data_IF_647370304908
#
_entry.id   IF_647370304908
#
_cell.length_a   1.000
_cell.length_b   1.000
_cell.length_c   1.000
_cell.angle_alpha   90.00
_cell.angle_beta   90.00
_cell.angle_gamma   90.00
#
_symmetry.space_group_name_H-M   'P 1'
#
loop_
_entity.id
_entity.type
_entity.pdbx_description
1 polymer ?
#
# COMPACT_ATOMS: atom_id res chain seq x y z
N UNK A 1 4.81 6.39 10.88
CA UNK A 1 4.88 5.10 9.91
C UNK A 1 4.86 5.54 8.48
N UNK A 2 5.95 4.86 7.69
CA UNK A 2 5.89 5.20 6.61
C UNK A 2 5.23 4.02 5.33
N UNK A 3 4.42 4.43 4.81
CA UNK A 3 3.52 3.50 3.60
C UNK A 3 4.02 3.71 1.99
N UNK A 4 4.38 2.71 1.33
CA UNK A 4 5.12 2.82 0.09
C UNK A 4 4.55 2.06 -1.04
N UNK A 5 3.78 2.76 -1.98
CA UNK A 5 3.36 1.68 -3.02
C UNK A 5 4.18 1.55 -4.49
N UNK A 6 3.75 0.75 -5.29
CA UNK A 6 4.54 0.73 -6.25
C UNK A 6 4.05 1.29 -7.37
N UNK A 7 4.50 1.98 -8.70
CA UNK A 7 3.92 1.98 -9.45
C UNK A 7 3.42 1.70 -10.03
N UNK A 8 3.46 0.38 -10.74
CA UNK A 8 3.56 -0.45 -11.61
C UNK A 8 2.10 -1.33 -10.85
N UNK A 9 2.00 -1.49 -9.82
CA UNK A 9 0.89 -2.47 -9.02
C UNK A 9 -0.66 -1.96 -9.51
N UNK A 10 -1.38 -2.34 -9.86
CA UNK A 10 -2.90 -2.03 -10.38
C UNK A 10 -3.76 -1.64 -9.52
N UNK A 11 -3.36 -2.10 -8.15
CA UNK A 11 -4.71 -2.45 -7.10
C UNK A 11 -4.03 -1.79 -6.37
N UNK A 12 -2.98 -0.71 -6.38
CA UNK A 12 -2.67 0.51 -5.33
C UNK A 12 -3.41 1.84 -4.84
N UNK A 13 -4.46 2.14 -6.40
CA UNK A 13 -5.03 3.90 -6.31
C UNK A 13 -6.06 3.96 -4.87
N UNK A 14 -6.76 2.76 -5.52
CA UNK A 14 -7.89 3.12 -3.96
C UNK A 14 -7.45 3.28 -2.26
N UNK A 15 -6.51 2.30 -2.19
CA UNK A 15 -6.35 2.33 -1.26
C UNK A 15 -4.68 3.46 -0.44
N UNK A 16 -3.98 4.00 -1.51
CA UNK A 16 -3.36 4.79 -1.23
C UNK A 16 -4.29 6.20 -1.38
N UNK A 17 -5.39 6.30 -2.12
CA UNK A 17 -6.45 7.73 -2.25
C UNK A 17 -6.98 7.80 -0.57
N UNK A 18 -7.71 6.48 -0.12
CA UNK A 18 -8.14 6.55 0.82
C UNK A 18 -7.13 6.92 2.47
N UNK A 19 -6.23 5.97 2.15
CA UNK A 19 -4.92 6.70 3.00
C UNK A 19 -4.94 7.88 3.54
N UNK A 20 -4.69 8.69 2.07
CA UNK A 20 -4.12 9.77 1.98
C UNK A 20 -5.67 10.94 2.55
N UNK A 21 -6.66 10.42 2.29
CA UNK A 21 -8.16 11.31 2.59
C UNK A 21 -8.11 10.95 3.73
N UNK A 22 -7.59 10.07 4.99
CA UNK A 22 -8.04 9.71 6.09
C UNK A 22 -6.88 10.16 7.07
N UNK A 23 -5.70 9.59 6.69
CA UNK A 23 -4.35 9.92 7.57
C UNK A 23 -3.65 11.40 7.09
N UNK A 24 -3.92 12.67 6.72
CA UNK A 24 -3.19 13.37 5.80
C UNK A 24 -1.70 13.51 6.52
N UNK A 25 -1.59 13.42 7.89
CA UNK A 25 0.33 13.45 8.57
C UNK A 25 0.56 11.87 8.01
N UNK A 26 0.20 10.86 7.72
CA UNK A 26 0.91 9.69 6.88
C UNK A 26 2.02 9.84 6.26
N UNK A 27 3.14 9.40 6.21
CA UNK A 27 4.24 9.49 4.96
C UNK A 27 3.81 8.21 4.00
N UNK A 28 2.83 8.40 2.90
CA UNK A 28 2.55 7.67 1.75
C UNK A 28 2.99 8.22 0.86
N UNK A 29 4.01 7.04 0.05
CA UNK A 29 4.48 7.72 -1.38
C UNK A 29 4.20 6.50 -2.24
N UNK A 30 4.43 7.00 -3.61
CA UNK A 30 4.56 6.23 -4.55
C UNK A 30 5.82 6.14 -5.07
N UNK A 31 6.59 4.58 -5.25
CA UNK A 31 7.43 4.99 -5.83
C UNK A 31 7.75 3.77 -7.56
N UNK A 32 8.31 4.22 -8.34
CA UNK A 32 8.76 3.60 -9.58
C UNK A 32 8.18 2.54 -9.36
N UNK A 33 9.18 1.53 -8.78
CA UNK A 33 9.52 0.32 -8.68
C UNK A 33 9.97 0.04 -7.33
N UNK A 34 9.65 -1.04 -6.65
CA UNK A 34 10.05 -1.43 -5.24
C UNK A 34 10.57 -2.90 -5.59
N UNK A 35 10.91 -3.06 -6.43
CA UNK A 35 10.98 -4.68 -6.81
C UNK A 35 11.17 -5.98 -5.81
N UNK A 36 9.75 -5.87 -5.57
CA UNK A 36 8.66 -6.98 -5.26
C UNK A 36 7.47 -7.22 -6.63
N UNK A 37 8.11 -7.97 -7.49
CA UNK A 37 7.25 -8.47 -8.27
C UNK A 37 6.28 -9.25 -8.53
N UNK A 38 6.90 -9.97 -7.50
CA UNK A 38 5.94 -11.09 -6.97
C UNK A 38 4.23 -10.84 -6.86
N UNK A 39 4.20 -10.35 -5.82
CA UNK A 39 2.97 -9.61 -5.26
C UNK A 39 2.47 -8.75 -6.20
N UNK A 40 3.19 -7.56 -6.51
CA UNK A 40 3.50 -6.88 -7.76
C UNK A 40 1.77 -7.11 -8.84
N UNK A 41 2.04 -8.33 -9.41
CA UNK A 41 1.39 -8.79 -10.43
C UNK A 41 0.30 -9.09 -9.69
N UNK A 42 0.16 -9.85 -9.30
CA UNK A 42 -0.84 -11.41 -8.42
C UNK A 42 -1.96 -10.30 -7.11
N UNK A 43 -1.57 -9.23 -7.02
CA UNK A 43 -2.30 -8.70 -5.37
C UNK A 43 -1.93 -7.08 -5.33
N UNK A 44 -3.39 -6.65 -4.95
CA UNK A 44 -2.44 -5.01 -4.17
C UNK A 44 -1.13 -5.30 -2.81
N UNK A 45 -1.03 -4.30 -3.29
CA UNK A 45 0.29 -4.49 -2.21
C UNK A 45 1.07 -2.68 -1.36
N UNK A 46 1.21 -2.85 -0.65
CA UNK A 46 2.24 -1.66 -0.07
C UNK A 46 3.45 -2.25 0.79
N UNK A 47 4.49 -1.33 1.33
CA UNK A 47 5.44 -1.55 2.61
C UNK A 47 4.95 -0.77 3.48
N UNK A 48 4.67 -1.32 4.57
CA UNK A 48 4.52 -0.61 5.71
C UNK A 48 5.65 -0.59 6.58
N UNK A 49 6.34 0.53 6.58
CA UNK A 49 7.50 0.15 7.65
C UNK A 49 8.84 -0.55 7.27
N UNK A 50 8.66 -1.38 6.22
CA UNK A 50 9.66 -2.36 5.46
C UNK A 50 8.79 -3.56 5.62
N UNK A 51 7.63 -3.63 6.16
CA UNK A 51 7.22 -5.27 6.28
C UNK A 51 6.17 -4.78 4.85
N UNK A 52 6.12 -5.87 3.94
CA UNK A 52 5.27 -6.36 2.91
C UNK A 52 3.61 -6.65 3.50
N UNK A 53 2.62 -6.13 2.95
CA UNK A 53 1.49 -6.00 3.07
C UNK A 53 0.80 -6.28 1.92
N UNK A 54 0.22 -7.40 1.63
CA UNK A 54 -0.80 -7.86 0.62
C UNK A 54 -2.24 -7.65 0.84
N UNK A 55 -2.85 -7.52 0.08
CA UNK A 55 -4.71 -7.20 0.02
C UNK A 55 -5.37 -8.17 -1.07
N UNK A 56 -6.41 -8.91 -0.61
CA UNK A 56 -7.27 -9.52 -1.78
C UNK A 56 -7.51 -8.51 -3.09
N UNK A 57 -8.26 -7.35 -2.24
CA UNK A 57 -8.47 -6.26 -3.10
C UNK A 57 -8.13 -5.16 -2.56
N UNK A 58 -7.90 -3.83 -3.13
CA UNK A 58 -7.96 -2.32 -2.77
C UNK A 58 -8.40 -2.18 -1.50
N UNK A 59 -9.24 -2.26 -1.21
CA UNK A 59 -10.10 -2.54 0.20
C UNK A 59 -9.71 -2.94 1.11
N UNK A 60 -9.16 -4.48 0.99
CA UNK A 60 -8.96 -5.62 1.95
C UNK A 60 -6.97 -4.72 2.14
N UNK A 61 -6.72 -4.49 1.28
CA UNK A 61 -4.88 -4.03 1.35
C UNK A 61 -5.53 -2.77 2.39
N UNK A 62 -6.28 -1.79 2.10
CA UNK A 62 -6.71 -0.49 3.45
C UNK A 62 -6.67 -0.98 4.34
N UNK A 63 -7.50 -1.98 4.80
CA UNK A 63 -7.74 -2.43 6.26
C UNK A 63 -6.62 -3.45 6.68
N UNK A 64 -5.97 -3.68 6.20
CA UNK A 64 -4.53 -4.51 6.66
C UNK A 64 -3.40 -3.51 6.86
N UNK A 65 -3.31 -2.44 6.15
CA UNK A 65 -2.39 -1.38 6.06
C UNK A 65 -3.06 -0.32 8.19
N UNK A 66 -4.06 -0.39 8.00
CA UNK A 66 -4.92 0.51 9.37
C UNK A 66 -4.61 -0.36 10.22
N UNK A 67 -4.51 -2.32 9.83
CA UNK A 67 -4.08 -2.64 11.37
C UNK A 67 -3.09 -2.71 11.31
N UNK A 68 -2.42 -2.37 10.49
CA UNK A 68 -0.84 -2.69 11.17
C UNK A 68 -0.69 -0.77 11.91
N UNK A 69 -1.18 -0.35 11.99
CA UNK A 69 -1.21 0.73 12.27
C UNK A 69 -1.52 1.41 13.75
N UNK A 70 -2.47 0.08 14.69
CA UNK A 70 -2.86 -0.16 16.01
C UNK A 70 -1.81 -1.09 16.82
#
# INVERSE_FOLDING_TARGET
>A
MKVRFCEHNKGKNKAYRKLRENFPSLDVKIKDCIRKCGPCHKTPFAVVDGKTVCGIDAEDLYHKIIKEME
#
